data_IF_999875584310
#
_entry.id   IF_999875584310
#
_cell.length_a   1.000
_cell.length_b   1.000
_cell.length_c   1.000
_cell.angle_alpha   90.00
_cell.angle_beta   90.00
_cell.angle_gamma   90.00
#
_symmetry.space_group_name_H-M   'P 1'
#
loop_
_entity.id
_entity.type
_entity.pdbx_description
1 polymer ?
#
# COMPACT_ATOMS: atom_id res chain seq x y z
N UNK A 1 -11.38 11.01 -5.16
CA UNK A 1 -10.85 12.62 -4.87
C UNK A 1 -10.53 12.26 -3.23
N UNK A 2 -11.96 13.07 -2.60
CA UNK A 2 -12.13 13.30 -1.12
C UNK A 2 -11.24 11.98 -0.55
N UNK A 3 -10.93 11.02 -0.94
CA UNK A 3 -9.83 10.39 0.28
C UNK A 3 -8.60 10.83 -0.16
N UNK A 4 -7.73 11.87 -0.09
CA UNK A 4 -6.78 12.16 -0.50
C UNK A 4 -6.83 13.05 0.58
N UNK A 5 -7.51 13.70 0.15
CA UNK A 5 -7.76 15.20 0.70
C UNK A 5 -8.11 15.24 2.72
N UNK A 6 -9.07 13.88 2.94
CA UNK A 6 -8.88 13.49 4.75
C UNK A 6 -8.35 13.00 5.07
N UNK A 7 -6.67 12.69 4.08
CA UNK A 7 -5.86 12.45 5.02
C UNK A 7 -5.10 13.33 5.41
N UNK A 8 -4.37 14.74 4.22
CA UNK A 8 -3.94 16.11 4.66
C UNK A 8 -4.99 16.14 5.52
N UNK A 9 -6.04 16.50 5.96
CA UNK A 9 -6.97 17.26 6.22
C UNK A 9 -6.51 17.05 8.13
N UNK A 10 -6.40 15.43 8.23
CA UNK A 10 -6.29 14.83 9.64
C UNK A 10 -4.41 15.11 9.94
N UNK A 11 -3.77 14.79 9.09
CA UNK A 11 -2.22 15.36 8.97
C UNK A 11 -2.04 16.81 9.74
N UNK A 12 -2.82 17.60 8.97
CA UNK A 12 -3.16 19.24 9.09
C UNK A 12 -3.08 19.70 10.50
N UNK A 13 -4.47 18.45 10.89
CA UNK A 13 -4.97 18.65 12.39
C UNK A 13 -4.49 18.19 13.07
N UNK A 14 -3.22 17.02 13.33
CA UNK A 14 -3.00 16.61 14.13
C UNK A 14 -1.64 17.56 14.44
N UNK A 15 -1.03 18.07 13.13
CA UNK A 15 0.36 18.86 13.66
C UNK A 15 -0.38 20.07 14.07
N UNK A 16 -1.87 20.70 13.52
CA UNK A 16 -1.99 22.11 14.30
C UNK A 16 -2.75 21.90 15.98
N UNK A 17 -3.25 20.71 16.49
CA UNK A 17 -3.30 20.35 17.71
C UNK A 17 -1.84 20.42 18.37
N UNK A 18 -1.12 19.55 17.79
CA UNK A 18 0.05 19.54 18.82
C UNK A 18 1.14 20.83 18.59
N UNK A 19 1.39 21.78 17.85
CA UNK A 19 1.76 23.40 17.82
C UNK A 19 1.04 23.92 18.58
N UNK A 20 -0.66 24.11 19.19
CA UNK A 20 -1.22 24.90 19.78
C UNK A 20 -0.73 24.05 21.21
N UNK A 21 -0.82 23.02 21.69
CA UNK A 21 0.06 22.46 22.69
C UNK A 21 1.04 22.61 22.90
N UNK A 22 2.29 22.88 22.32
CA UNK A 22 3.76 23.27 21.92
C UNK A 22 3.67 24.83 22.90
N UNK A 23 2.49 25.56 22.05
CA UNK A 23 2.10 26.83 22.78
C UNK A 23 1.75 27.46 23.90
N UNK A 24 0.80 26.32 24.12
CA UNK A 24 0.16 26.49 25.59
C UNK A 24 0.69 26.26 26.76
N UNK A 25 2.08 25.41 26.72
CA UNK A 25 2.68 24.56 27.77
C UNK A 25 3.96 24.86 27.80
N UNK A 26 4.23 26.13 28.07
CA UNK A 26 5.72 26.23 27.61
C UNK A 26 6.38 27.16 28.87
N UNK A 27 5.92 26.89 29.73
CA UNK A 27 5.91 27.23 31.42
C UNK A 27 7.02 26.76 32.55
N UNK A 28 7.04 25.25 32.34
CA UNK A 28 8.13 25.23 33.45
C UNK A 28 9.08 23.98 33.23
N UNK A 29 9.89 23.79 33.83
CA UNK A 29 11.39 23.00 33.92
C UNK A 29 11.97 22.09 32.50
N UNK A 30 12.92 22.25 32.64
CA UNK A 30 13.85 22.10 31.37
C UNK A 30 14.03 20.73 30.69
N UNK A 31 14.06 20.07 31.39
CA UNK A 31 14.16 18.32 31.94
C UNK A 31 13.12 17.67 31.22
N UNK A 32 11.71 18.14 31.60
CA UNK A 32 10.77 17.80 31.55
C UNK A 32 10.28 18.23 30.14
N UNK A 33 10.79 19.54 29.57
CA UNK A 33 10.29 20.30 28.75
C UNK A 33 11.36 19.52 27.18
N UNK A 34 12.24 19.06 27.52
CA UNK A 34 12.48 18.25 26.29
C UNK A 34 12.06 16.85 26.05
N UNK A 35 11.30 16.10 26.85
CA UNK A 35 10.92 14.91 26.55
C UNK A 35 9.51 14.94 26.58
N UNK A 36 8.90 16.07 26.71
CA UNK A 36 7.67 16.32 26.04
C UNK A 36 7.51 17.00 25.03
N UNK A 37 8.42 17.67 24.18
CA UNK A 37 8.61 18.17 23.08
C UNK A 37 8.71 17.39 22.22
N UNK A 38 9.77 16.60 22.50
CA UNK A 38 10.46 16.32 21.71
C UNK A 38 10.10 14.89 20.92
N UNK A 39 9.49 14.19 22.21
CA UNK A 39 8.34 12.83 21.58
C UNK A 39 7.26 12.84 20.93
N UNK A 40 6.53 13.57 21.09
CA UNK A 40 5.30 14.42 20.10
C UNK A 40 5.56 15.13 18.88
N UNK A 41 7.06 15.41 18.99
CA UNK A 41 7.85 15.67 17.80
C UNK A 41 7.83 14.82 16.72
N UNK A 42 8.91 13.89 17.42
CA UNK A 42 9.27 13.16 16.67
C UNK A 42 8.22 12.16 16.57
N UNK A 43 7.04 11.99 17.34
CA UNK A 43 5.80 11.40 16.93
C UNK A 43 5.11 11.71 15.38
N UNK A 44 4.89 12.77 15.18
CA UNK A 44 4.36 13.32 14.12
C UNK A 44 5.51 13.46 13.17
N UNK A 45 6.78 13.49 13.06
CA UNK A 45 7.86 12.87 11.99
C UNK A 45 7.41 11.75 11.55
N UNK A 46 7.30 10.73 12.49
CA UNK A 46 7.22 9.19 12.10
C UNK A 46 5.18 9.50 11.47
N UNK A 47 4.58 9.96 11.71
CA UNK A 47 3.20 9.62 11.18
C UNK A 47 3.15 10.64 9.77
N UNK A 48 4.12 11.81 9.48
CA UNK A 48 4.36 12.52 7.75
C UNK A 48 5.54 11.24 7.09
N UNK A 49 6.18 10.65 7.57
CA UNK A 49 6.87 10.12 6.96
C UNK A 49 6.81 9.61 5.69
N UNK A 50 4.91 8.67 6.05
CA UNK A 50 4.54 7.75 4.95
C UNK A 50 4.16 8.84 4.04
N UNK A 51 3.90 10.10 4.11
CA UNK A 51 3.55 11.03 3.08
C UNK A 51 5.10 11.12 2.38
N UNK A 52 6.25 11.69 2.94
CA UNK A 52 6.69 12.35 1.88
C UNK A 52 8.16 11.23 1.80
N UNK A 53 8.24 9.97 2.45
CA UNK A 53 9.51 9.34 1.69
C UNK A 53 8.74 8.72 -0.22
N UNK A 54 7.98 8.76 -0.28
CA UNK A 54 7.24 8.74 -1.50
C UNK A 54 8.43 9.67 -3.08
N UNK A 55 8.99 10.90 -2.15
CA UNK A 55 8.98 12.02 -2.58
C UNK A 55 10.57 11.64 -3.22
N UNK A 56 11.07 11.52 -2.01
CA UNK A 56 12.18 11.42 -1.31
C UNK A 56 13.35 10.28 -2.02
N UNK A 57 12.28 8.44 -1.95
CA UNK A 57 12.92 7.27 -2.19
C UNK A 57 12.29 6.35 -2.90
N UNK A 58 12.54 6.01 -4.46
CA UNK A 58 11.85 5.04 -5.33
C UNK A 58 11.61 3.60 -4.75
N UNK A 59 10.76 3.58 -3.15
CA UNK A 59 10.57 2.23 -2.73
C UNK A 59 9.13 1.58 -3.93
N UNK A 60 9.89 0.20 -3.81
CA UNK A 60 8.90 -0.80 -4.36
C UNK A 60 8.21 -0.62 -3.75
N UNK A 61 6.45 -0.95 -4.62
CA UNK A 61 4.93 -0.97 -3.93
C UNK A 61 5.01 -2.08 -3.13
N UNK A 62 6.00 -3.34 -2.55
CA UNK A 62 5.70 -4.32 -1.48
C UNK A 62 6.58 -3.41 -0.16
N UNK A 63 7.41 -2.77 -1.07
CA UNK A 63 8.33 -2.60 0.67
C UNK A 63 7.74 -1.19 1.38
N UNK A 64 7.51 -0.12 0.72
CA UNK A 64 6.52 1.19 1.00
C UNK A 64 5.50 0.66 1.70
N UNK A 65 4.60 -0.50 1.41
CA UNK A 65 3.11 -0.83 1.92
C UNK A 65 4.01 -1.52 3.39
N UNK A 66 5.09 -2.31 3.36
CA UNK A 66 5.13 -3.09 5.00
C UNK A 66 6.01 -2.08 5.66
N UNK A 67 7.33 -1.04 5.18
CA UNK A 67 7.54 0.93 5.61
C UNK A 67 6.23 1.63 6.32
N UNK A 68 5.32 1.21 5.88
CA UNK A 68 3.96 2.52 5.96
C UNK A 68 3.43 2.27 7.09
N UNK A 69 3.45 0.76 7.14
CA UNK A 69 2.66 -0.11 8.64
C UNK A 69 3.38 -0.06 9.40
N UNK A 70 5.05 0.14 9.37
CA UNK A 70 5.72 -0.02 10.68
C UNK A 70 6.03 1.15 11.20
N UNK A 71 5.73 2.40 10.25
CA UNK A 71 5.27 3.77 10.87
C UNK A 71 4.26 4.18 11.31
N UNK A 72 3.30 3.74 11.22
CA UNK A 72 1.82 4.31 11.82
C UNK A 72 1.94 3.25 13.04
N UNK A 73 2.01 1.62 13.09
CA UNK A 73 2.44 1.43 14.65
C UNK A 73 3.63 1.44 15.43
N UNK A 74 5.03 1.95 15.02
CA UNK A 74 6.03 3.06 15.89
C UNK A 74 4.96 4.26 16.34
N UNK A 75 4.83 4.92 15.76
CA UNK A 75 4.09 6.21 15.67
C UNK A 75 2.89 5.97 16.99
N UNK A 76 1.73 4.82 16.79
CA UNK A 76 0.72 4.54 17.74
C UNK A 76 1.32 4.44 18.91
N UNK A 77 2.44 3.54 19.25
CA UNK A 77 3.39 3.45 20.32
C UNK A 77 3.95 4.37 21.17
N UNK A 78 4.59 5.15 20.15
CA UNK A 78 4.94 6.58 20.77
C UNK A 78 3.57 7.50 21.27
N UNK A 79 2.88 7.39 20.62
CA UNK A 79 1.71 8.49 21.42
C UNK A 79 0.97 7.51 22.80
N UNK A 80 0.90 6.16 22.79
CA UNK A 80 0.83 5.82 24.07
C UNK A 80 1.55 5.79 25.56
N UNK A 81 3.11 5.80 24.94
CA UNK A 81 3.83 5.81 25.43
C UNK A 81 4.26 7.67 26.45
N UNK A 82 3.84 8.21 24.91
CA UNK A 82 3.44 9.72 25.60
C UNK A 82 1.99 10.19 26.77
N UNK A 83 0.75 9.62 25.97
CA UNK A 83 0.15 9.55 27.07
C UNK A 83 0.26 8.78 28.44
N UNK A 84 1.15 7.67 28.88
CA UNK A 84 1.61 7.18 30.05
C UNK A 84 2.39 8.20 30.32
N UNK A 85 3.83 8.73 30.23
CA UNK A 85 4.80 10.02 30.79
C UNK A 85 3.57 10.63 31.57
N UNK A 86 3.25 10.99 30.23
CA UNK A 86 1.75 12.76 30.73
C UNK A 86 0.69 12.48 32.34
N UNK A 87 0.08 10.54 32.30
CA UNK A 87 -0.19 10.26 33.33
C UNK A 87 0.52 10.48 34.93
N UNK A 88 1.66 9.69 34.29
CA UNK A 88 2.40 9.51 35.60
C UNK A 88 3.12 10.66 36.48
N UNK A 89 3.25 11.73 35.82
CA UNK A 89 3.34 13.13 36.01
C UNK A 89 2.54 14.23 36.92
N UNK A 90 2.80 14.37 37.87
CA UNK A 90 2.02 14.82 38.86
C UNK A 90 0.61 16.00 38.62
N UNK A 91 1.35 17.01 38.05
CA UNK A 91 1.18 18.21 37.89
C UNK A 91 1.11 18.86 36.97
N UNK A 92 -0.36 18.34 36.01
CA UNK A 92 -0.87 18.57 34.88
C UNK A 92 -2.19 19.66 35.25
N UNK A 93 -2.86 20.62 34.68
CA UNK A 93 -3.86 21.56 33.91
C UNK A 93 -4.76 20.55 33.14
N UNK A 94 -6.00 20.70 33.94
CA UNK A 94 -7.26 20.23 33.06
C UNK A 94 -7.09 20.26 31.60
N UNK A 95 -6.34 21.25 31.02
CA UNK A 95 -5.94 21.37 29.75
C UNK A 95 -5.21 20.80 28.87
N UNK A 96 -4.02 20.57 29.63
CA UNK A 96 -3.36 19.75 28.94
C UNK A 96 -3.42 17.65 29.20
N UNK A 97 -4.28 17.68 30.04
CA UNK A 97 -5.16 16.36 29.85
C UNK A 97 -5.73 15.86 28.75
N UNK A 98 -6.91 17.05 28.55
CA UNK A 98 -7.59 16.97 27.51
C UNK A 98 -7.04 17.13 26.06
N UNK A 99 -5.74 17.71 26.03
CA UNK A 99 -5.24 18.00 24.62
C UNK A 99 -4.20 16.53 24.82
N UNK A 100 -4.26 15.66 25.22
CA UNK A 100 -2.98 14.83 25.05
C UNK A 100 -4.09 13.52 24.75
N UNK A 101 -5.00 13.26 25.67
CA UNK A 101 -6.47 12.26 24.65
C UNK A 101 -6.94 12.69 23.62
N UNK A 102 -6.91 14.28 23.49
CA UNK A 102 -7.48 14.28 21.72
C UNK A 102 -6.22 13.65 20.91
N UNK A 103 -5.09 14.14 21.28
CA UNK A 103 -4.14 13.59 20.84
C UNK A 103 -4.04 12.21 20.34
N UNK A 104 -4.14 11.59 21.65
CA UNK A 104 -4.41 9.90 21.92
C UNK A 104 -5.22 9.20 20.26
N UNK A 105 -6.72 9.94 20.56
CA UNK A 105 -7.67 9.71 20.10
C UNK A 105 -7.44 9.91 18.58
N UNK A 106 -7.29 10.86 18.07
CA UNK A 106 -6.83 11.08 16.63
C UNK A 106 -6.01 10.06 16.36
N UNK A 107 -4.92 9.72 17.05
CA UNK A 107 -3.85 8.71 16.45
C UNK A 107 -4.24 7.84 16.22
N UNK A 108 -4.81 6.88 17.27
CA UNK A 108 -5.94 5.34 17.93
C UNK A 108 -6.75 5.68 16.11
N UNK A 109 -7.56 6.70 16.31
CA UNK A 109 -8.94 6.61 14.46
C UNK A 109 -8.19 6.53 13.60
N UNK A 110 -6.53 6.90 13.40
CA UNK A 110 -6.22 7.46 12.03
C UNK A 110 -5.37 5.45 11.98
N UNK A 111 -4.94 5.24 12.88
CA UNK A 111 -3.92 3.80 13.12
C UNK A 111 -5.24 3.03 12.50
N UNK A 112 -6.30 2.52 13.19
CA UNK A 112 -7.30 1.98 13.31
C UNK A 112 -7.44 1.90 11.99
N UNK A 113 -7.75 3.12 11.18
CA UNK A 113 -8.54 3.25 9.07
C UNK A 113 -7.41 2.90 8.57
N UNK A 114 -6.31 3.01 8.98
CA UNK A 114 -5.21 2.61 8.12
C UNK A 114 -4.92 0.75 8.08
N UNK A 115 -5.23 0.20 9.63
CA UNK A 115 -4.91 -1.17 9.67
C UNK A 115 -5.99 -2.04 8.40
N UNK A 116 -7.64 -1.66 8.88
CA UNK A 116 -8.75 -1.76 8.68
C UNK A 116 -8.35 -2.27 7.07
N UNK A 117 -8.19 -0.90 6.19
CA UNK A 117 -7.68 -0.58 4.73
C UNK A 117 -6.84 -1.69 4.08
N UNK A 118 -5.69 -2.23 5.57
CA UNK A 118 -4.95 -2.69 5.05
C UNK A 118 -5.33 -4.09 4.90
N UNK A 119 -5.76 -4.73 6.49
CA UNK A 119 -6.31 -5.57 6.40
C UNK A 119 -7.25 -6.30 5.46
N UNK A 120 -8.39 -5.66 4.79
CA UNK A 120 -9.43 -5.70 3.52
C UNK A 120 -8.74 -5.98 2.57
N UNK A 121 -7.23 -5.06 2.24
CA UNK A 121 -6.37 -5.59 0.90
C UNK A 121 -6.10 -6.46 1.20
N UNK A 122 -5.52 -7.31 2.41
CA UNK A 122 -4.50 -8.51 2.39
C UNK A 122 -5.78 -9.42 2.16
N UNK A 123 -6.46 -9.36 3.33
CA UNK A 123 -7.63 -10.72 2.67
C UNK A 123 -8.52 -10.71 1.40
N UNK A 124 -8.58 -9.82 0.51
CA UNK A 124 -8.78 -9.95 -0.74
C UNK A 124 -7.73 -10.46 -1.94
N UNK A 125 -6.36 -9.93 -1.36
CA UNK A 125 -5.15 -11.06 -1.95
C UNK A 125 -5.37 -12.41 -1.33
N UNK A 126 -5.68 -12.46 -0.13
CA UNK A 126 -5.73 -14.16 0.12
C UNK A 126 -6.92 -14.94 -0.47
N UNK A 127 -8.16 -14.40 -0.66
CA UNK A 127 -9.60 -14.26 -1.65
C UNK A 127 -8.88 -14.91 -2.93
N UNK A 128 -8.00 -13.69 -3.46
CA UNK A 128 -7.76 -14.03 -5.19
C UNK A 128 -6.49 -15.13 -5.03
N UNK A 129 -5.65 -15.39 -3.96
CA UNK A 129 -5.05 -16.46 -4.00
C UNK A 129 -5.28 -18.00 -4.15
N UNK A 130 -6.29 -18.36 -3.43
CA UNK A 130 -6.95 -18.99 -2.61
C UNK A 130 -7.99 -19.70 -3.88
N UNK A 131 -8.87 -18.73 -4.57
CA UNK A 131 -9.52 -18.66 -5.56
C UNK A 131 -8.41 -19.44 -6.83
N UNK A 132 -7.85 -18.63 -7.15
CA UNK A 132 -6.58 -19.45 -8.30
C UNK A 132 -5.95 -20.41 -8.00
N UNK A 133 -5.66 -20.83 -6.48
CA UNK A 133 -5.03 -22.50 -6.02
C UNK A 133 -6.16 -23.36 -6.26
N UNK A 134 -7.49 -23.01 -6.04
CA UNK A 134 -8.52 -23.97 -5.90
C UNK A 134 -8.25 -24.34 -7.76
N UNK A 135 -8.66 -23.50 -8.47
CA UNK A 135 -8.19 -23.65 -10.27
C UNK A 135 -7.05 -24.51 -10.21
N UNK A 136 -5.66 -24.87 -9.40
CA UNK A 136 -4.89 -25.78 -9.89
C UNK A 136 -5.08 -27.09 -9.23
N UNK A 137 -6.27 -27.36 -8.38
CA UNK A 137 -6.14 -28.48 -8.15
C UNK A 137 -7.08 -29.37 -9.20
N UNK A 138 -7.61 -29.04 -10.01
CA UNK A 138 -8.20 -29.70 -10.82
C UNK A 138 -8.16 -29.34 -12.43
N UNK A 139 -7.49 -30.78 -12.65
CA UNK A 139 -7.23 -31.46 -14.09
C UNK A 139 -5.89 -32.56 -14.28
N UNK A 140 -6.36 -33.60 -13.76
CA UNK A 140 -5.72 -34.46 -14.11
C UNK A 140 -6.82 -35.90 -14.95
N UNK A 141 -7.50 -35.24 -15.80
CA UNK A 141 -8.57 -35.93 -16.37
C UNK A 141 -8.85 -35.16 -16.85
N UNK A 142 -9.57 -35.41 -18.55
CA UNK A 142 -10.09 -35.09 -19.61
C UNK A 142 -11.48 -34.30 -19.47
N UNK A 143 -11.15 -32.99 -19.02
CA UNK A 143 -12.27 -31.88 -18.39
C UNK A 143 -12.74 -30.71 -19.37
N UNK A 144 -13.88 -30.64 -20.18
CA UNK A 144 -14.11 -29.65 -21.33
C UNK A 144 -14.33 -28.69 -20.34
N UNK A 145 -13.39 -26.91 -21.20
CA UNK A 145 -13.42 -25.78 -21.05
C UNK A 145 -14.39 -25.70 -20.14
N UNK A 146 -14.77 -24.72 -18.84
CA UNK A 146 -16.28 -24.09 -18.80
C UNK A 146 -16.04 -22.99 -19.85
N UNK A 147 -17.23 -22.23 -20.05
CA UNK A 147 -17.34 -21.01 -20.57
C UNK A 147 -17.41 -20.04 -19.83
N UNK A 148 -16.24 -19.31 -20.25
CA UNK A 148 -15.43 -18.10 -19.68
C UNK A 148 -15.57 -17.24 -20.09
N UNK A 149 -16.12 -16.34 -20.58
CA UNK A 149 -16.72 -15.01 -20.96
C UNK A 149 -15.77 -14.92 -22.39
N UNK A 150 -16.58 -15.21 -23.47
CA UNK A 150 -16.36 -14.56 -24.73
C UNK A 150 -16.12 -13.47 -25.21
N UNK A 151 -15.37 -12.60 -24.99
CA UNK A 151 -15.27 -11.34 -25.61
C UNK A 151 -14.36 -11.48 -26.99
N UNK A 152 -15.55 -12.13 -27.71
CA UNK A 152 -14.83 -12.31 -29.12
C UNK A 152 -14.06 -10.76 -29.80
N UNK A 153 -13.55 -10.13 -29.41
CA UNK A 153 -12.56 -9.46 -30.32
C UNK A 153 -11.41 -10.02 -30.31
N UNK A 154 -10.71 -11.13 -31.07
CA UNK A 154 -9.78 -12.04 -31.78
C UNK A 154 -8.82 -10.46 -32.15
N UNK A 155 -8.60 -9.62 -31.46
CA UNK A 155 -7.23 -8.67 -31.50
C UNK A 155 -5.87 -9.50 -32.57
N UNK A 156 -5.81 -8.93 -33.43
CA UNK A 156 -4.17 -9.57 -34.12
C UNK A 156 -3.54 -8.37 -33.54
N UNK A 157 -2.47 -9.22 -32.82
CA UNK A 157 -1.54 -8.47 -32.49
C UNK A 157 -0.11 -8.59 -33.27
N UNK A 158 0.68 -7.40 -33.49
CA UNK A 158 2.18 -7.65 -34.48
C UNK A 158 2.80 -7.82 -33.33
N UNK A 159 4.24 -8.36 -33.76
CA UNK A 159 5.25 -8.63 -32.75
C UNK A 159 5.97 -7.17 -33.23
N UNK A 160 6.40 -6.58 -32.04
CA UNK A 160 7.85 -5.84 -32.13
C UNK A 160 9.15 -6.09 -32.27
N UNK A 161 9.46 -7.36 -31.88
CA UNK A 161 10.66 -7.64 -31.75
C UNK A 161 10.64 -9.66 -31.82
N UNK A 162 11.99 -10.13 -32.39
CA UNK A 162 11.82 -11.45 -31.82
C UNK A 162 11.67 -12.28 -30.63
N UNK A 163 10.73 -13.23 -30.51
CA UNK A 163 10.71 -13.60 -28.85
C UNK A 163 11.39 -14.74 -29.13
N UNK A 164 12.49 -15.25 -28.07
CA UNK A 164 13.53 -16.11 -28.41
C UNK A 164 13.48 -16.62 -26.83
N UNK A 165 13.46 -17.69 -26.83
CA UNK A 165 14.10 -19.09 -25.75
C UNK A 165 14.88 -19.96 -25.67
N UNK A 166 15.56 -20.51 -25.22
CA UNK A 166 17.14 -20.80 -25.19
C UNK A 166 17.32 -21.33 -26.58
N UNK A 167 17.50 -20.01 -27.23
CA UNK A 167 17.70 -19.84 -28.72
C UNK A 167 17.58 -19.96 -29.90
N UNK A 168 16.22 -20.36 -29.49
CA UNK A 168 14.80 -20.26 -30.73
C UNK A 168 14.36 -19.17 -30.77
N UNK A 169 14.07 -19.21 -32.29
CA UNK A 169 13.09 -18.32 -32.03
C UNK A 169 11.76 -18.68 -32.69
N UNK A 170 10.77 -18.14 -31.57
CA UNK A 170 9.20 -18.60 -31.84
C UNK A 170 7.96 -18.18 -32.10
N UNK A 171 8.62 -16.75 -32.15
CA UNK A 171 7.54 -15.71 -32.77
C UNK A 171 8.65 -14.70 -33.24
N UNK A 172 8.16 -14.09 -34.68
CA UNK A 172 9.18 -13.52 -35.81
C UNK A 172 8.93 -12.28 -35.27
N UNK A 173 9.60 -10.97 -35.13
CA UNK A 173 9.51 -9.85 -35.36
C UNK A 173 8.72 -9.44 -36.96
N UNK A 174 7.36 -8.48 -36.51
CA UNK A 174 6.54 -8.38 -37.74
C UNK A 174 5.03 -9.79 -38.03
N UNK A 175 5.67 -10.15 -37.51
CA UNK A 175 4.55 -11.84 -37.59
C UNK A 175 3.04 -11.15 -36.63
N UNK A 176 2.08 -11.56 -37.41
CA UNK A 176 0.80 -11.41 -36.51
C UNK A 176 0.31 -12.50 -36.17
N UNK A 177 -0.12 -12.38 -34.92
CA UNK A 177 -0.38 -13.52 -33.60
C UNK A 177 -2.11 -13.24 -32.88
N UNK A 178 -2.64 -14.24 -33.15
CA UNK A 178 -4.04 -14.23 -32.70
C UNK A 178 -3.92 -13.99 -31.28
N UNK A 179 -4.72 -12.98 -30.16
CA UNK A 179 -4.31 -12.71 -29.28
C UNK A 179 -5.52 -13.65 -28.34
N UNK A 180 -5.64 -14.67 -27.27
CA UNK A 180 -6.39 -15.28 -26.71
C UNK A 180 -6.47 -14.48 -25.67
N UNK A 181 -5.64 -14.20 -24.84
CA UNK A 181 -6.06 -13.69 -23.53
C UNK A 181 -4.65 -12.67 -23.15
N UNK A 182 -5.56 -11.70 -22.23
CA UNK A 182 -4.48 -11.04 -21.27
C UNK A 182 -4.02 -11.45 -19.81
N UNK A 183 -3.03 -11.99 -19.69
CA UNK A 183 -2.42 -12.64 -18.40
C UNK A 183 -1.55 -11.30 -17.39
N UNK A 184 -1.01 -10.74 -16.89
CA UNK A 184 -0.83 -9.56 -16.21
C UNK A 184 0.02 -9.05 -17.00
N UNK A 185 1.17 -8.84 -17.20
CA UNK A 185 2.43 -8.10 -17.82
C UNK A 185 2.49 -9.36 -19.21
N UNK A 186 1.97 -10.59 -19.13
CA UNK A 186 1.89 -11.20 -20.46
C UNK A 186 0.88 -11.43 -21.56
N UNK A 187 1.25 -11.63 -22.85
CA UNK A 187 -0.32 -11.90 -23.74
C UNK A 187 -0.11 -13.30 -23.63
N UNK A 188 -1.41 -14.75 -23.77
CA UNK A 188 -1.20 -15.70 -24.26
C UNK A 188 -1.79 -15.24 -25.72
N UNK A 189 -1.14 -16.18 -26.96
CA UNK A 189 -0.82 -15.53 -28.30
C UNK A 189 -1.15 -17.25 -28.84
N UNK A 190 -1.44 -17.23 -30.18
CA UNK A 190 -1.63 -18.51 -31.11
C UNK A 190 -1.15 -17.73 -32.24
N UNK A 191 0.24 -18.22 -32.74
CA UNK A 191 0.92 -18.10 -34.17
C UNK A 191 -0.06 -18.92 -35.05
N UNK A 192 0.15 -18.46 -36.30
CA UNK A 192 -0.46 -18.98 -37.44
C UNK A 192 -0.63 -20.61 -37.37
N UNK A 193 0.59 -21.13 -36.93
CA UNK A 193 0.64 -22.57 -37.18
C UNK A 193 -0.28 -23.33 -35.33
N UNK A 194 -0.90 -22.60 -35.36
CA UNK A 194 -1.88 -22.96 -33.96
C UNK A 194 -1.40 -23.21 -32.69
N UNK A 195 0.35 -23.22 -32.62
CA UNK A 195 0.50 -23.33 -31.18
C UNK A 195 0.21 -21.65 -30.15
N UNK A 196 0.35 -21.75 -28.95
CA UNK A 196 0.03 -21.27 -28.25
C UNK A 196 1.36 -20.77 -26.90
N UNK A 197 2.14 -19.82 -27.24
CA UNK A 197 2.90 -18.68 -26.38
C UNK A 197 2.20 -18.24 -25.15
N UNK A 198 2.93 -18.08 -24.36
CA UNK A 198 2.73 -16.96 -23.47
C UNK A 198 3.90 -15.57 -23.76
N UNK A 199 3.81 -14.33 -23.89
CA UNK A 199 4.89 -13.76 -24.46
C UNK A 199 4.75 -12.12 -23.17
N UNK A 200 6.00 -11.54 -23.31
CA UNK A 200 5.74 -9.86 -22.58
C UNK A 200 4.71 -9.44 -23.36
N UNK A 201 3.88 -8.54 -22.82
CA UNK A 201 3.60 -7.25 -23.57
C UNK A 201 4.03 -6.13 -24.66
N UNK A 202 5.55 -6.29 -23.95
CA UNK A 202 6.48 -5.27 -24.35
C UNK A 202 6.65 -5.96 -25.83
N UNK A 203 6.37 -6.90 -26.51
CA UNK A 203 7.13 -8.14 -27.42
C UNK A 203 6.03 -7.24 -28.63
N UNK A 204 5.25 -6.69 -28.09
CA UNK A 204 3.89 -6.27 -29.27
C UNK A 204 3.42 -4.76 -29.32
N UNK A 205 2.78 -4.45 -30.42
CA UNK A 205 2.22 -2.71 -30.53
C UNK A 205 0.87 -3.03 -30.00
#
# INVERSE_FOLDING_TARGET
MYLKETKVSLAVGTVSLLTSVRFYFCEESHMYRYIQTWLPFISCVLHLMPFFLPFFISMPSRLRRIFNASMYIISCLLSLIVCGVFIFCKDFNAKSIIAVFAYLAFSLFESTLYLGKWYNRSKKRRELRNKSLVRRRYGSGDIRMPPIGVSTETKHLRAKSDFIYNGTIYIRKGETVELLKVIGSYYSVRTSTGVEYIVPKENFY
#
